data_IF_136697278342
#
_entry.id   IF_136697278342
#
_cell.length_a   1.000
_cell.length_b   1.000
_cell.length_c   1.000
_cell.angle_alpha   90.00
_cell.angle_beta   90.00
_cell.angle_gamma   90.00
#
_symmetry.space_group_name_H-M   'P 1'
#
loop_
_entity.id
_entity.type
_entity.pdbx_description
1 polymer ?
#
# COMPACT_ATOMS: atom_id res chain seq x y z
N UNK A 1 46.58 28.93 32.58
CA UNK A 1 48.04 27.85 33.07
C UNK A 1 47.24 26.78 31.74
N UNK A 2 48.38 27.27 30.40
CA UNK A 2 48.38 26.74 29.08
C UNK A 2 47.83 25.36 29.04
N UNK A 3 46.93 24.57 28.41
CA UNK A 3 47.68 22.87 28.20
C UNK A 3 47.40 22.71 26.74
N UNK A 4 48.01 23.09 25.99
CA UNK A 4 47.96 22.98 24.42
C UNK A 4 48.14 21.11 24.08
N UNK A 5 46.73 20.89 23.73
CA UNK A 5 46.86 19.41 23.41
C UNK A 5 46.70 18.80 21.94
N UNK A 6 48.05 18.48 21.15
CA UNK A 6 48.44 18.58 19.95
C UNK A 6 47.61 17.14 19.63
N UNK A 7 47.06 17.72 18.47
CA UNK A 7 46.08 16.94 17.61
C UNK A 7 47.46 16.30 16.20
N UNK A 8 47.83 14.68 16.50
CA UNK A 8 48.26 14.22 15.80
C UNK A 8 47.81 13.80 14.31
N UNK A 9 48.55 14.11 13.24
CA UNK A 9 47.79 13.71 11.81
C UNK A 9 47.32 12.31 11.62
N UNK A 10 46.50 12.06 10.60
CA UNK A 10 46.00 10.62 10.81
C UNK A 10 47.24 9.77 9.88
N UNK A 11 47.39 8.72 10.79
CA UNK A 11 47.96 7.80 9.95
C UNK A 11 47.40 7.09 8.45
N UNK A 12 47.43 7.38 7.36
CA UNK A 12 47.47 6.13 6.15
C UNK A 12 48.06 4.98 6.91
N UNK A 13 46.89 3.83 7.36
CA UNK A 13 47.02 2.41 6.70
C UNK A 13 46.48 1.81 6.05
N UNK A 14 47.34 1.19 4.67
CA UNK A 14 47.33 0.88 3.85
C UNK A 14 47.18 -0.35 4.23
N UNK A 15 46.02 -1.18 4.70
CA UNK A 15 45.81 -2.57 4.85
C UNK A 15 45.37 -3.20 3.83
N UNK A 16 45.66 -3.39 2.94
CA UNK A 16 44.66 -4.47 1.95
C UNK A 16 45.03 -6.02 3.05
N UNK A 17 44.20 -6.53 3.79
CA UNK A 17 44.03 -7.52 4.06
C UNK A 17 41.99 -7.53 4.01
N UNK A 18 41.82 -8.29 3.06
CA UNK A 18 40.11 -8.61 3.49
C UNK A 18 39.96 -9.79 4.80
N UNK A 19 38.95 -9.22 5.40
CA UNK A 19 38.45 -9.88 6.73
C UNK A 19 38.49 -11.39 5.99
N UNK A 20 38.81 -12.79 6.91
CA UNK A 20 38.59 -14.16 6.21
C UNK A 20 37.13 -13.79 6.16
N UNK A 21 36.88 -14.61 5.14
CA UNK A 21 34.91 -14.61 4.98
C UNK A 21 34.97 -15.13 6.42
N UNK A 22 33.68 -14.65 7.53
CA UNK A 22 33.05 -15.69 8.10
C UNK A 22 32.10 -16.55 8.18
N UNK A 23 32.06 -17.75 8.43
CA UNK A 23 31.62 -19.07 8.08
C UNK A 23 30.08 -18.34 7.70
N UNK A 24 29.30 -17.72 8.61
CA UNK A 24 28.23 -17.26 8.74
C UNK A 24 27.76 -16.95 6.67
N UNK A 25 28.75 -16.35 6.08
CA UNK A 25 28.70 -16.04 4.96
C UNK A 25 28.40 -17.58 4.23
N UNK A 26 28.93 -18.22 4.13
CA UNK A 26 28.65 -19.43 3.23
C UNK A 26 27.95 -19.82 4.28
N UNK A 27 27.07 -19.90 4.66
CA UNK A 27 25.60 -20.36 5.05
C UNK A 27 24.56 -19.51 5.44
N UNK A 28 24.86 -18.25 4.25
CA UNK A 28 23.85 -17.16 4.01
C UNK A 28 22.66 -17.66 3.47
N UNK A 29 21.23 -17.34 3.28
CA UNK A 29 19.98 -18.09 2.90
C UNK A 29 20.40 -17.63 1.03
N UNK A 30 19.43 -18.31 0.84
CA UNK A 30 19.04 -18.59 -0.98
C UNK A 30 17.88 -17.77 -1.49
N UNK A 31 17.06 -18.14 -0.43
CA UNK A 31 15.72 -17.20 -0.80
C UNK A 31 15.54 -15.64 -0.39
N UNK A 32 16.62 -15.01 -0.72
CA UNK A 32 16.51 -13.92 -0.98
C UNK A 32 15.18 -13.10 -1.89
N UNK A 33 14.56 -12.00 -1.28
CA UNK A 33 13.56 -11.51 -2.00
C UNK A 33 13.90 -10.83 -3.50
N UNK A 34 14.47 -10.07 -2.88
CA UNK A 34 15.33 -8.54 -3.87
C UNK A 34 15.86 -9.30 -5.82
N UNK A 35 16.09 -10.27 -5.61
CA UNK A 35 16.29 -11.18 -7.37
C UNK A 35 15.26 -11.88 -7.37
N UNK A 36 14.24 -12.21 -6.99
CA UNK A 36 12.72 -12.10 -7.30
C UNK A 36 11.90 -10.70 -7.65
N UNK A 37 11.78 -9.90 -7.01
CA UNK A 37 11.60 -8.72 -7.26
C UNK A 37 11.76 -8.15 -8.24
N UNK A 38 13.26 -7.78 -8.31
CA UNK A 38 14.13 -7.27 -9.29
C UNK A 38 14.00 -7.42 -11.06
N UNK A 39 13.36 -6.92 -11.77
CA UNK A 39 13.32 -7.64 -13.36
C UNK A 39 14.45 -7.71 -13.73
N UNK A 40 15.13 -6.49 -13.71
CA UNK A 40 16.53 -6.47 -14.58
C UNK A 40 17.67 -7.44 -13.76
N UNK A 41 18.16 -8.00 -14.82
CA UNK A 41 19.26 -8.74 -13.88
C UNK A 41 20.92 -8.10 -14.28
N UNK A 42 21.75 -8.48 -13.37
CA UNK A 42 22.83 -7.78 -13.49
C UNK A 42 23.56 -8.17 -14.62
N UNK A 43 23.62 -8.53 -15.31
CA UNK A 43 23.62 -8.96 -16.78
C UNK A 43 23.49 -8.20 -17.97
N UNK A 44 22.11 -7.56 -17.62
CA UNK A 44 21.34 -6.41 -18.13
C UNK A 44 21.64 -4.94 -18.21
N UNK A 45 22.11 -5.19 -17.07
CA UNK A 45 22.57 -2.84 -16.31
C UNK A 45 23.87 -2.66 -17.69
N UNK A 46 24.79 -3.62 -18.11
CA UNK A 46 26.32 -2.81 -18.50
C UNK A 46 25.11 -2.44 -20.15
N UNK A 47 24.63 -3.06 -20.90
CA UNK A 47 23.37 -2.79 -21.79
C UNK A 47 22.09 -1.88 -21.75
N UNK A 48 21.93 -1.78 -20.60
CA UNK A 48 20.67 -0.75 -20.17
C UNK A 48 21.56 0.90 -19.81
N UNK A 49 22.70 0.91 -19.17
CA UNK A 49 23.44 2.09 -18.91
C UNK A 49 24.21 2.50 -20.44
N UNK A 50 24.58 1.60 -21.29
CA UNK A 50 25.28 1.94 -22.13
C UNK A 50 24.27 2.89 -23.60
N UNK A 51 22.75 2.22 -23.04
CA UNK A 51 21.75 2.97 -23.88
C UNK A 51 21.32 4.34 -23.60
N UNK A 52 21.85 4.33 -22.15
CA UNK A 52 21.26 6.06 -21.59
C UNK A 52 22.80 6.57 -21.66
N UNK A 53 23.67 6.41 -22.14
CA UNK A 53 25.28 7.17 -22.05
C UNK A 53 25.67 7.31 -21.03
N UNK A 54 25.74 6.39 -19.89
CA UNK A 54 26.10 6.65 -18.53
C UNK A 54 27.24 5.56 -17.88
N UNK A 55 27.90 5.50 -17.19
CA UNK A 55 28.76 4.33 -16.55
C UNK A 55 28.18 3.92 -15.64
N UNK A 56 27.43 4.09 -14.84
CA UNK A 56 27.21 3.16 -13.50
C UNK A 56 25.64 3.74 -13.29
N UNK A 57 25.19 3.09 -12.31
CA UNK A 57 23.69 3.34 -11.76
C UNK A 57 23.94 4.17 -10.19
N UNK A 58 25.08 4.61 -10.15
CA UNK A 58 25.65 5.93 -8.93
C UNK A 58 25.12 6.66 -9.82
N UNK A 59 26.04 7.30 -10.79
CA UNK A 59 25.89 8.21 -11.53
C UNK A 59 24.70 8.38 -12.68
N UNK A 60 23.94 7.58 -13.00
CA UNK A 60 22.28 7.94 -13.38
C UNK A 60 21.42 8.31 -12.24
N UNK A 61 21.82 8.17 -10.86
CA UNK A 61 21.10 8.63 -9.40
C UNK A 61 21.35 9.91 -9.06
N UNK A 62 22.99 10.31 -9.54
CA UNK A 62 23.50 11.53 -9.37
C UNK A 62 22.85 12.51 -9.90
N UNK A 63 22.70 12.02 -11.09
CA UNK A 63 22.10 13.27 -12.40
C UNK A 63 20.70 13.39 -12.35
N UNK A 64 19.92 12.19 -12.08
CA UNK A 64 18.38 12.29 -11.49
C UNK A 64 18.11 13.07 -11.02
N UNK A 65 18.40 12.84 -9.66
CA UNK A 65 17.94 13.05 -8.13
C UNK A 65 18.52 14.16 -7.78
N UNK A 66 18.16 15.87 -7.44
CA UNK A 66 18.59 16.71 -7.08
C UNK A 66 19.46 16.61 -5.88
N UNK A 67 20.91 17.06 -5.53
CA UNK A 67 21.59 16.85 -4.59
C UNK A 67 21.27 17.19 -3.23
N UNK A 68 20.20 18.55 -3.57
CA UNK A 68 19.68 19.29 -2.30
C UNK A 68 18.28 18.28 -1.60
N UNK A 69 18.11 17.48 -2.68
CA UNK A 69 17.24 16.77 -1.46
C UNK A 69 17.76 15.63 -1.17
N UNK A 70 18.66 14.84 -2.01
CA UNK A 70 19.14 13.46 -1.87
C UNK A 70 19.60 13.02 -0.68
N UNK A 71 19.12 11.99 0.21
CA UNK A 71 19.51 11.33 1.15
C UNK A 71 21.05 10.69 1.43
N UNK A 72 21.62 11.76 2.10
CA UNK A 72 22.93 11.55 2.44
C UNK A 72 23.47 10.26 3.65
N UNK A 73 22.11 9.61 3.74
CA UNK A 73 22.67 8.44 4.95
C UNK A 73 22.22 7.09 4.01
N UNK A 74 22.06 5.91 4.34
CA UNK A 74 21.59 4.41 4.03
C UNK A 74 19.85 4.72 5.29
N UNK A 75 19.06 3.81 4.74
CA UNK A 75 18.17 3.77 5.50
C UNK A 75 18.01 3.31 6.74
N UNK A 76 17.84 3.38 8.23
CA UNK A 76 17.68 2.89 9.52
C UNK A 76 17.04 1.76 9.42
N UNK A 77 16.85 0.36 8.64
CA UNK A 77 16.00 -0.38 9.02
C UNK A 77 16.59 -1.60 9.35
N UNK A 78 15.95 -2.54 10.27
CA UNK A 78 16.39 -4.10 10.49
C UNK A 78 17.22 -4.62 8.99
N UNK A 79 18.34 -5.35 9.04
CA UNK A 79 19.01 -5.88 8.13
C UNK A 79 17.33 -7.02 7.18
N UNK A 80 17.78 -7.07 5.98
CA UNK A 80 16.73 -7.73 5.53
C UNK A 80 16.71 -9.54 5.46
N UNK A 81 15.40 -10.05 5.69
CA UNK A 81 15.22 -10.98 6.44
C UNK A 81 15.05 -12.40 4.79
N UNK A 82 15.00 -13.74 4.90
CA UNK A 82 14.46 -14.13 3.41
C UNK A 82 13.19 -14.43 3.52
N UNK A 83 12.42 -14.65 2.44
CA UNK A 83 11.13 -14.63 2.00
C UNK A 83 10.90 -15.81 3.46
N UNK A 84 11.28 -16.64 3.56
CA UNK A 84 10.87 -17.98 4.53
C UNK A 84 10.76 -17.09 6.01
N UNK A 85 11.78 -16.27 6.30
CA UNK A 85 11.96 -16.14 7.55
C UNK A 85 10.85 -14.50 8.12
N UNK A 86 10.55 -13.96 6.90
CA UNK A 86 9.50 -12.81 6.98
C UNK A 86 8.04 -14.24 7.07
N UNK A 87 7.85 -14.81 6.78
CA UNK A 87 6.97 -15.85 6.90
C UNK A 87 6.48 -16.29 8.10
N UNK A 88 7.75 -16.92 8.42
CA UNK A 88 7.82 -17.51 10.13
C UNK A 88 7.45 -16.10 11.29
N UNK A 89 8.08 -15.23 10.89
CA UNK A 89 7.94 -14.11 11.73
C UNK A 89 6.57 -13.35 11.86
N UNK A 90 6.18 -12.98 11.07
CA UNK A 90 4.33 -13.06 10.29
C UNK A 90 3.92 -13.85 11.11
N UNK A 91 3.79 -15.22 11.06
CA UNK A 91 2.73 -15.99 11.77
C UNK A 91 3.29 -15.84 13.10
N UNK A 92 4.15 -15.77 13.48
CA UNK A 92 4.45 -15.48 14.90
C UNK A 92 4.11 -14.25 15.74
N UNK A 93 3.80 -13.42 14.69
CA UNK A 93 2.84 -12.07 15.36
C UNK A 93 1.28 -12.66 15.18
N UNK A 94 1.09 -12.65 13.63
CA UNK A 94 -0.11 -12.97 13.56
C UNK A 94 -0.69 -14.25 14.89
N UNK A 95 -0.29 -14.99 15.82
CA UNK A 95 -0.54 -16.04 16.47
C UNK A 95 -0.50 -15.25 17.68
N UNK A 96 -0.52 -14.17 17.69
CA UNK A 96 -0.58 -13.08 19.00
C UNK A 96 -2.31 -12.46 19.29
N UNK A 97 -2.90 -12.45 17.59
CA UNK A 97 -4.08 -11.96 18.06
C UNK A 97 -5.38 -13.36 18.33
N UNK A 98 -6.18 -12.98 18.89
CA UNK A 98 -7.42 -13.98 19.25
C UNK A 98 -8.20 -13.60 18.18
N UNK A 99 -8.80 -15.08 18.19
CA UNK A 99 -9.83 -15.02 17.02
C UNK A 99 -11.41 -15.17 17.86
N UNK A 100 -12.17 -14.43 18.29
CA UNK A 100 -13.50 -14.36 18.85
C UNK A 100 -14.37 -14.51 18.08
N UNK A 101 -15.43 -15.05 18.10
CA UNK A 101 -16.97 -15.20 18.17
C UNK A 101 -17.73 -13.66 18.55
N UNK A 102 -16.97 -12.63 17.63
CA UNK A 102 -17.68 -11.15 17.63
C UNK A 102 -18.86 -10.60 17.15
N UNK A 103 -19.49 -10.41 18.35
CA UNK A 103 -21.16 -10.15 17.93
C UNK A 103 -21.49 -8.28 18.46
N UNK A 104 -20.28 -7.66 18.26
CA UNK A 104 -20.28 -6.34 18.32
C UNK A 104 -20.92 -5.33 17.27
N UNK A 105 -21.19 -6.17 15.97
CA UNK A 105 -21.91 -5.19 14.98
C UNK A 105 -21.28 -4.24 14.76
N UNK A 106 -21.77 -2.61 14.75
CA UNK A 106 -21.44 -1.62 14.45
C UNK A 106 -20.76 -1.78 12.97
N UNK A 107 -21.67 -2.16 11.81
CA UNK A 107 -21.34 -2.46 10.41
C UNK A 107 -20.56 -3.23 10.12
N UNK A 108 -19.72 -4.30 10.98
CA UNK A 108 -18.92 -5.24 10.67
C UNK A 108 -19.46 -6.36 11.17
N UNK A 109 -20.26 -7.85 10.25
CA UNK A 109 -20.19 -9.03 10.82
C UNK A 109 -19.41 -10.17 9.85
N UNK A 110 -19.52 -11.46 10.41
CA UNK A 110 -18.41 -12.41 10.01
C UNK A 110 -19.49 -12.77 9.30
N UNK A 111 -18.90 -13.55 7.99
CA UNK A 111 -19.67 -13.85 7.44
C UNK A 111 -18.90 -14.88 6.49
N UNK A 112 -19.46 -16.36 5.89
CA UNK A 112 -18.26 -17.55 5.43
C UNK A 112 -18.58 -17.08 4.09
N UNK A 113 -17.25 -16.92 3.45
CA UNK A 113 -16.38 -16.60 2.29
C UNK A 113 -16.58 -18.00 1.76
N UNK A 114 -17.09 -18.38 0.44
CA UNK A 114 -17.39 -19.79 -0.36
C UNK A 114 -16.20 -19.66 -0.64
N UNK A 115 -15.47 -20.65 -0.63
CA UNK A 115 -13.92 -21.67 -0.33
C UNK A 115 -13.52 -21.54 -2.19
N UNK A 116 -14.61 -21.67 -3.28
CA UNK A 116 -14.23 -21.25 -4.30
C UNK A 116 -14.31 -19.99 -4.37
N UNK A 117 -14.48 -19.19 -4.06
CA UNK A 117 -14.28 -17.34 -4.15
C UNK A 117 -13.20 -17.32 -3.59
N UNK A 118 -12.67 -17.77 -2.47
CA UNK A 118 -11.64 -17.01 -1.96
C UNK A 118 -10.23 -17.76 -2.57
N UNK A 119 -10.38 -19.10 -3.12
CA UNK A 119 -9.11 -19.79 -3.85
C UNK A 119 -9.17 -19.04 -5.05
N UNK A 120 -10.16 -19.19 -5.73
CA UNK A 120 -9.91 -18.59 -7.21
C UNK A 120 -10.00 -17.15 -7.74
N UNK A 121 -10.55 -16.34 -6.70
CA UNK A 121 -10.49 -14.73 -7.13
C UNK A 121 -9.33 -14.29 -5.95
N UNK A 122 -9.55 -13.91 -4.90
CA UNK A 122 -8.93 -13.24 -4.12
C UNK A 122 -7.60 -13.87 -3.78
N UNK A 123 -7.22 -15.36 -4.05
CA UNK A 123 -5.88 -15.54 -3.77
C UNK A 123 -5.38 -15.61 -5.13
N UNK A 124 -5.85 -15.62 -6.07
CA UNK A 124 -5.15 -15.10 -7.29
C UNK A 124 -4.93 -14.40 -7.87
N UNK A 125 -3.71 -14.42 -8.58
CA UNK A 125 -3.19 -13.02 -8.95
C UNK A 125 -3.60 -12.26 -10.66
N UNK A 126 -4.21 -13.63 -10.86
CA UNK A 126 -5.45 -13.29 -12.72
C UNK A 126 -6.42 -12.45 -12.24
N UNK A 127 -6.98 -12.51 -11.03
CA UNK A 127 -7.91 -11.50 -10.10
C UNK A 127 -7.55 -9.57 -9.59
N UNK A 128 -6.55 -10.21 -8.72
CA UNK A 128 -5.88 -8.98 -8.35
C UNK A 128 -4.62 -8.12 -8.52
N UNK A 129 -3.99 -8.58 -10.06
CA UNK A 129 -2.76 -8.31 -10.09
C UNK A 129 -2.80 -6.77 -11.06
N UNK A 130 -4.31 -6.90 -11.70
CA UNK A 130 -4.56 -6.10 -12.89
C UNK A 130 -4.95 -4.86 -12.00
N UNK A 131 -4.95 -3.59 -13.12
CA UNK A 131 -5.46 -2.45 -12.30
C UNK A 131 -6.77 -1.57 -12.85
N UNK A 132 -6.92 -0.90 -13.00
CA UNK A 132 -8.59 -0.17 -13.12
C UNK A 132 -8.29 -0.21 -14.46
N UNK A 133 -9.71 -0.75 -15.00
CA UNK A 133 -10.31 -0.91 -16.26
C UNK A 133 -10.35 0.03 -17.40
N UNK A 134 -9.12 0.57 -18.07
CA UNK A 134 -9.03 2.25 -18.60
C UNK A 134 -9.29 1.45 -19.79
N UNK A 135 -9.04 0.00 -20.48
CA UNK A 135 -8.97 -0.36 -21.40
C UNK A 135 -10.12 -2.09 -21.87
N UNK A 136 -11.01 -1.25 -22.01
CA UNK A 136 -11.95 -2.35 -21.78
C UNK A 136 -11.95 -3.42 -22.69
N UNK A 137 -11.52 -3.71 -23.59
CA UNK A 137 -11.61 -4.82 -24.30
C UNK A 137 -10.80 -6.01 -23.57
N UNK A 138 -9.88 -5.72 -23.13
CA UNK A 138 -8.98 -6.54 -22.23
C UNK A 138 -9.56 -6.53 -20.97
N UNK A 139 -10.75 -6.21 -20.27
CA UNK A 139 -10.86 -6.01 -19.10
C UNK A 139 -12.21 -6.30 -18.72
N UNK A 140 -13.13 -7.53 -19.72
CA UNK A 140 -14.63 -7.38 -19.91
C UNK A 140 -14.33 -8.49 -18.91
N UNK A 141 -13.96 -9.03 -18.31
CA UNK A 141 -14.25 -9.94 -17.52
C UNK A 141 -14.43 -9.72 -15.83
N UNK A 142 -13.85 -8.51 -15.66
CA UNK A 142 -14.01 -7.92 -14.31
C UNK A 142 -14.76 -6.63 -14.59
N UNK A 143 -15.14 -6.05 -15.57
CA UNK A 143 -16.26 -5.28 -15.89
C UNK A 143 -17.80 -5.74 -15.38
N UNK A 144 -17.47 -6.86 -16.46
CA UNK A 144 -18.87 -7.79 -15.47
C UNK A 144 -19.33 -8.15 -14.31
N UNK A 145 -18.35 -8.53 -14.06
CA UNK A 145 -18.55 -8.77 -12.42
C UNK A 145 -18.77 -7.41 -11.70
N UNK A 146 -18.33 -6.54 -12.08
CA UNK A 146 -18.67 -5.10 -11.26
C UNK A 146 -20.23 -4.65 -12.04
N UNK A 147 -20.94 -4.85 -12.81
CA UNK A 147 -22.13 -5.06 -13.46
C UNK A 147 -22.58 -5.66 -12.81
N UNK A 148 -22.44 -6.87 -12.36
CA UNK A 148 -22.96 -7.80 -11.65
C UNK A 148 -23.35 -7.61 -10.21
N UNK A 149 -22.23 -6.60 -9.48
CA UNK A 149 -22.14 -5.84 -8.38
C UNK A 149 -23.59 -4.55 -8.29
N UNK A 150 -23.12 -3.79 -9.24
CA UNK A 150 -24.36 -2.87 -9.53
C UNK A 150 -25.86 -3.31 -9.60
N UNK A 151 -25.79 -4.41 -10.56
CA UNK A 151 -27.35 -5.01 -10.49
C UNK A 151 -27.70 -5.50 -9.36
N UNK A 152 -26.97 -6.16 -8.68
CA UNK A 152 -27.40 -7.06 -7.05
C UNK A 152 -27.35 -5.66 -6.40
N UNK A 153 -26.87 -4.14 -6.04
CA UNK A 153 -27.36 -3.88 -5.31
C UNK A 153 -28.41 -2.61 -5.37
N UNK A 154 -28.32 -2.24 -7.06
CA UNK A 154 -29.87 -1.83 -7.41
C UNK A 154 -30.96 -2.98 -7.25
N UNK A 155 -30.84 -4.15 -7.42
CA UNK A 155 -31.76 -4.71 -7.02
C UNK A 155 -32.34 -5.22 -5.41
N UNK A 156 -31.23 -5.07 -4.40
CA UNK A 156 -31.59 -5.27 -3.27
C UNK A 156 -31.76 -3.95 -2.87
N UNK A 157 -31.87 -2.82 -2.97
CA UNK A 157 -32.22 -1.23 -2.69
C UNK A 157 -33.34 -0.71 -3.87
N UNK A 158 -33.34 -1.68 -4.79
CA UNK A 158 -34.79 -0.87 -5.33
C UNK A 158 -34.57 0.58 -6.15
N UNK A 159 -33.86 0.51 -6.25
CA UNK A 159 -32.74 2.21 -6.45
C UNK A 159 -32.49 2.25 -8.35
N UNK A 160 -32.91 3.13 -8.84
CA UNK A 160 -32.34 2.94 -10.62
C UNK A 160 -30.74 2.74 -10.99
N UNK A 161 -30.16 3.28 -10.15
CA UNK A 161 -28.46 3.34 -10.48
C UNK A 161 -27.88 2.70 -9.50
N UNK A 162 -26.42 2.05 -9.53
CA UNK A 162 -25.89 2.04 -8.46
C UNK A 162 -24.48 2.30 -8.99
N UNK A 163 -23.15 2.52 -8.55
CA UNK A 163 -21.84 3.17 -8.51
C UNK A 163 -21.36 1.45 -8.67
N UNK A 164 -19.88 1.31 -9.08
CA UNK A 164 -18.98 0.30 -9.01
C UNK A 164 -17.77 -0.08 -7.43
N UNK A 165 -18.66 0.64 -6.30
CA UNK A 165 -18.18 0.28 -4.97
C UNK A 165 -18.21 2.02 -4.46
N UNK A 166 -17.76 2.06 -3.18
CA UNK A 166 -17.14 3.08 -2.35
C UNK A 166 -15.93 2.30 -1.44
N UNK A 167 -15.01 3.46 -0.83
CA UNK A 167 -14.30 2.84 0.27
C UNK A 167 -15.14 2.53 1.63
N UNK A 168 -16.14 2.73 2.23
CA UNK A 168 -16.72 2.16 3.10
C UNK A 168 -17.97 2.78 3.40
N UNK A 169 -19.11 2.14 4.44
CA UNK A 169 -20.17 2.90 4.76
C UNK A 169 -19.95 4.40 5.22
N UNK A 170 -19.22 4.83 5.89
CA UNK A 170 -19.03 6.28 6.58
C UNK A 170 -18.59 6.92 5.59
N UNK A 171 -17.73 6.57 4.90
CA UNK A 171 -17.44 7.75 3.42
C UNK A 171 -18.52 7.90 2.88
N UNK A 172 -19.49 6.88 2.12
CA UNK A 172 -19.91 7.00 1.03
C UNK A 172 -21.58 6.99 1.66
N UNK A 173 -21.85 7.20 3.08
CA UNK A 173 -22.72 8.42 3.55
C UNK A 173 -22.61 10.31 3.88
N UNK A 174 -21.06 10.47 3.69
CA UNK A 174 -20.94 11.43 3.60
C UNK A 174 -20.66 12.18 2.12
N UNK A 175 -20.47 11.09 1.52
CA UNK A 175 -20.52 11.54 -0.36
C UNK A 175 -22.11 11.56 -0.50
N UNK A 176 -23.03 10.91 -0.25
CA UNK A 176 -24.53 10.97 -0.05
C UNK A 176 -24.86 12.77 0.39
N UNK A 177 -24.42 12.94 1.44
CA UNK A 177 -24.53 14.25 2.20
C UNK A 177 -24.36 14.92 0.89
N UNK A 178 -22.79 14.95 0.56
CA UNK A 178 -22.30 15.73 -0.33
C UNK A 178 -22.94 15.88 -2.07
N UNK A 179 -23.62 14.50 -2.09
CA UNK A 179 -24.58 14.88 -3.12
C UNK A 179 -25.71 15.80 -2.94
N UNK A 180 -26.21 15.24 -2.09
CA UNK A 180 -27.57 16.03 -1.47
C UNK A 180 -27.19 17.67 -1.56
N UNK A 181 -25.95 18.27 -0.94
CA UNK A 181 -25.64 19.14 -0.83
C UNK A 181 -25.84 20.38 -2.43
N UNK A 182 -25.41 19.12 -3.04
CA UNK A 182 -25.10 19.88 -4.69
C UNK A 182 -26.11 19.80 -4.98
N UNK A 183 -27.21 19.01 -5.33
CA UNK A 183 -28.56 18.51 -5.66
C UNK A 183 -29.51 20.13 -5.38
N UNK A 184 -29.20 20.46 -4.03
CA UNK A 184 -30.15 21.70 -3.58
C UNK A 184 -30.03 23.01 -4.94
N UNK A 185 -31.48 23.34 -4.98
CA UNK A 185 -31.49 24.31 -5.65
C UNK A 185 -30.69 25.47 -5.47
N UNK A 186 -30.34 26.30 -6.70
CA UNK A 186 -29.23 27.50 -6.36
C UNK A 186 -30.00 28.67 -5.20
N UNK A 187 -30.72 28.56 -4.96
CA UNK A 187 -31.76 29.92 -3.92
C UNK A 187 -32.04 28.93 -2.78
N UNK A 188 -31.51 28.07 -2.67
CA UNK A 188 -31.27 27.01 -1.53
C UNK A 188 -30.57 27.77 -0.43
N UNK A 189 -31.14 27.91 0.87
CA UNK A 189 -30.21 28.42 1.86
C UNK A 189 -29.78 27.31 2.73
N UNK A 190 -30.13 26.10 2.75
CA UNK A 190 -30.32 24.65 3.83
C UNK A 190 -28.55 24.22 3.88
N UNK A 191 -28.21 24.46 5.25
CA UNK A 191 -26.86 23.80 5.16
C UNK A 191 -26.87 23.18 6.36
N UNK A 192 -27.85 22.96 7.24
CA UNK A 192 -28.04 21.74 7.92
C UNK A 192 -28.59 20.53 7.11
N UNK A 193 -27.39 19.24 7.50
CA UNK A 193 -27.79 17.70 7.20
C UNK A 193 -27.96 17.24 8.16
N UNK A 194 -29.36 16.57 8.34
CA UNK A 194 -29.80 15.50 9.82
C UNK A 194 -29.33 13.80 9.40
N UNK A 195 -28.48 13.99 10.74
CA UNK A 195 -28.16 12.26 10.72
C UNK A 195 -28.64 11.50 11.82
N UNK A 196 -29.28 10.67 11.76
CA UNK A 196 -29.86 10.00 12.96
C UNK A 196 -28.91 9.61 14.11
N UNK A 197 -29.10 9.40 15.10
CA UNK A 197 -28.49 8.74 16.09
C UNK A 197 -28.23 7.54 16.81
N UNK A 198 -29.10 6.66 15.64
CA UNK A 198 -29.32 5.02 15.52
C UNK A 198 -28.35 4.89 14.32
N UNK A 199 -27.51 5.44 13.62
CA UNK A 199 -26.51 5.22 12.88
C UNK A 199 -25.18 4.47 13.44
N UNK A 200 -24.08 3.94 12.37
CA UNK A 200 -23.06 3.73 13.58
C UNK A 200 -22.12 5.03 13.92
N UNK A 201 -21.73 4.78 14.97
CA UNK A 201 -21.06 5.97 15.31
C UNK A 201 -19.57 6.23 14.74
N UNK A 202 -19.36 5.15 14.11
CA UNK A 202 -18.00 5.99 12.99
C UNK A 202 -18.95 6.49 11.71
N UNK A 203 -19.59 6.28 11.39
CA UNK A 203 -20.70 6.69 10.12
C UNK A 203 -20.85 8.32 10.64
N UNK A 204 -21.51 8.22 11.55
CA UNK A 204 -21.53 9.55 12.15
C UNK A 204 -20.57 10.50 12.47
N UNK A 205 -19.31 10.00 12.77
CA UNK A 205 -18.22 10.87 13.16
C UNK A 205 -17.27 11.59 11.79
N UNK A 206 -17.40 10.25 10.61
CA UNK A 206 -17.36 10.98 9.47
C UNK A 206 -17.71 11.88 8.49
N UNK A 207 -19.54 11.69 8.84
CA UNK A 207 -20.12 12.78 8.40
C UNK A 207 -19.98 14.31 8.54
N UNK A 208 -20.00 14.34 10.01
CA UNK A 208 -19.35 14.98 11.01
C UNK A 208 -18.12 15.78 10.04
N UNK A 209 -17.09 15.37 10.46
CA UNK A 209 -15.65 15.60 9.95
C UNK A 209 -15.81 16.00 8.34
N UNK A 210 -16.99 15.19 7.45
CA UNK A 210 -16.82 15.19 6.17
C UNK A 210 -17.75 17.13 5.97
N UNK A 211 -18.42 16.91 6.85
CA UNK A 211 -19.13 18.49 7.28
C UNK A 211 -18.26 19.67 7.77
N UNK A 212 -17.61 19.69 8.48
CA UNK A 212 -16.92 20.73 8.98
C UNK A 212 -16.33 21.88 7.72
N UNK A 213 -15.66 21.11 6.90
CA UNK A 213 -14.64 21.90 5.60
C UNK A 213 -15.57 22.31 4.83
N UNK A 214 -17.12 22.10 5.49
CA UNK A 214 -18.53 22.59 4.12
C UNK A 214 -18.98 23.49 4.63
N UNK A 215 -18.82 24.16 5.99
CA UNK A 215 -19.43 25.43 7.08
C UNK A 215 -20.67 24.60 7.48
#
# INVERSE_FOLDING_TARGET
>A
MSNSVTIAPPQTKTSTESPPAKNSALLAPLDLFAPRHLGPRQSDLPHMLAALGVDSLDELIDQAVPAAIRLKRLLNLPAPLSESEVLADLRALAAQNKVYRSFIGMGYADCLTPPVILRNILENPGWYTQYTPYQAEIAQGRLEALLNFQTMITDLTGMDIANASMLDEGTAAAEAMTLCKRAQKRSSTANVFFVSELCHPQTIELVRTRAEPLG
#
